data_IF_428028469097
#
_entry.id   IF_428028469097
#
_cell.length_a   1.000
_cell.length_b   1.000
_cell.length_c   1.000
_cell.angle_alpha   90.00
_cell.angle_beta   90.00
_cell.angle_gamma   90.00
#
_symmetry.space_group_name_H-M   'P 1'
#
loop_
_entity.id
_entity.type
_entity.pdbx_description
1 polymer ?
#
# COMPACT_ATOMS: atom_id res chain seq x y z
N UNK A 1 -1.00 4.68 33.18
CA UNK A 1 -1.91 4.32 32.14
C UNK A 1 -2.73 3.19 32.38
N UNK A 2 -4.21 3.19 32.13
CA UNK A 2 -4.80 2.29 32.44
C UNK A 2 -4.59 1.13 31.19
N UNK A 3 -4.90 -0.21 31.58
CA UNK A 3 -4.86 -1.79 30.92
C UNK A 3 -5.93 -0.96 29.93
N UNK A 4 -6.52 -0.59 29.71
CA UNK A 4 -7.97 -0.33 28.71
C UNK A 4 -7.45 0.72 27.63
N UNK A 5 -6.36 1.63 28.10
CA UNK A 5 -5.92 2.63 27.31
C UNK A 5 -4.87 1.94 26.69
N UNK A 6 -3.66 1.22 27.35
CA UNK A 6 -2.92 0.76 26.67
C UNK A 6 -3.53 -0.32 25.43
N UNK A 7 -4.49 -0.91 25.49
CA UNK A 7 -4.97 -2.08 24.68
C UNK A 7 -5.62 -0.81 23.65
N UNK A 8 -6.42 -0.33 23.85
CA UNK A 8 -6.46 0.97 22.76
C UNK A 8 -5.44 1.44 21.76
N UNK A 9 -4.53 2.00 22.73
CA UNK A 9 -3.47 2.70 22.08
C UNK A 9 -2.44 1.52 21.30
N UNK A 10 -2.75 0.06 21.19
CA UNK A 10 -2.19 -1.02 21.11
C UNK A 10 -2.40 -1.76 19.51
N UNK A 11 -4.15 -1.24 19.81
CA UNK A 11 -4.91 -2.10 18.72
C UNK A 11 -4.82 -0.74 17.55
N UNK A 12 -4.84 0.69 17.90
CA UNK A 12 -5.22 1.89 17.21
C UNK A 12 -3.63 2.10 16.09
N UNK A 13 -2.45 1.80 17.02
CA UNK A 13 -1.68 1.28 16.60
C UNK A 13 -0.99 0.42 15.64
N UNK A 14 -1.67 -0.84 15.48
CA UNK A 14 -0.88 -1.99 14.89
C UNK A 14 -2.63 -1.38 13.12
N UNK A 15 -3.60 -0.95 13.18
CA UNK A 15 -4.43 -0.35 12.58
C UNK A 15 -3.83 0.46 11.70
N UNK A 16 -3.26 1.53 12.38
CA UNK A 16 -2.31 2.25 11.62
C UNK A 16 -0.73 1.77 10.56
N UNK A 17 -0.28 1.37 11.65
CA UNK A 17 0.68 0.69 10.69
C UNK A 17 0.22 -0.22 9.52
N UNK A 18 -0.80 -1.05 9.80
CA UNK A 18 -1.56 -1.56 8.26
C UNK A 18 -1.43 -0.82 7.52
N UNK A 19 -2.55 0.60 7.57
CA UNK A 19 -2.93 1.29 6.56
C UNK A 19 -1.56 2.01 5.85
N UNK A 20 -0.92 2.36 6.84
CA UNK A 20 0.54 2.91 6.50
C UNK A 20 1.49 2.20 5.50
N UNK A 21 1.24 1.24 5.72
CA UNK A 21 1.98 -0.14 4.57
C UNK A 21 1.61 0.05 3.72
N UNK A 22 0.46 -0.22 3.46
CA UNK A 22 -1.07 -0.24 2.33
C UNK A 22 -0.58 0.98 1.26
N UNK A 23 -0.89 1.90 1.73
CA UNK A 23 -0.81 3.78 1.41
C UNK A 23 0.69 3.46 0.67
N UNK A 24 1.96 2.95 1.32
CA UNK A 24 3.26 2.63 0.50
C UNK A 24 3.17 1.99 -0.30
N UNK A 25 3.19 0.65 -0.41
CA UNK A 25 3.07 -0.26 -1.02
C UNK A 25 1.73 -0.07 -2.57
N UNK A 26 0.84 1.14 -2.27
CA UNK A 26 -0.33 1.36 -3.61
C UNK A 26 0.76 2.41 -4.18
N UNK A 27 1.44 3.48 -3.34
CA UNK A 27 2.28 4.26 -4.15
C UNK A 27 3.46 3.85 -5.05
N UNK A 28 4.14 2.67 -4.36
CA UNK A 28 5.06 2.35 -4.76
C UNK A 28 4.85 1.27 -6.13
N UNK A 29 3.79 0.97 -6.16
CA UNK A 29 3.10 0.15 -6.80
C UNK A 29 2.64 0.94 -8.27
N UNK A 30 2.14 2.44 -7.98
CA UNK A 30 2.00 3.47 -8.91
C UNK A 30 3.53 3.70 -9.59
N UNK A 31 4.41 4.42 -8.97
CA UNK A 31 5.46 4.68 -9.28
C UNK A 31 6.06 3.13 -10.40
N UNK A 32 5.90 2.40 -10.02
CA UNK A 32 6.46 1.15 -11.01
C UNK A 32 5.63 0.87 -12.06
N UNK A 33 4.24 1.37 -12.16
CA UNK A 33 3.16 1.32 -13.48
C UNK A 33 3.58 3.11 -14.16
N UNK A 34 3.75 4.01 -13.48
CA UNK A 34 4.35 4.94 -14.56
C UNK A 34 5.09 4.80 -15.32
N UNK A 35 6.52 4.17 -14.16
CA UNK A 35 7.92 3.85 -14.73
C UNK A 35 7.80 2.96 -15.96
N UNK A 36 7.05 1.70 -15.77
CA UNK A 36 6.68 0.80 -17.25
C UNK A 36 5.77 1.90 -18.97
N UNK A 37 4.94 2.43 -17.62
CA UNK A 37 4.45 3.46 -18.80
C UNK A 37 5.32 4.29 -20.13
N UNK A 38 6.28 4.99 -19.10
CA UNK A 38 7.20 5.59 -19.88
C UNK A 38 8.63 4.95 -20.60
N UNK A 39 8.62 4.03 -20.14
CA UNK A 39 9.94 3.28 -21.10
C UNK A 39 8.85 2.01 -22.17
N UNK A 40 7.49 2.08 -21.89
CA UNK A 40 7.11 1.25 -23.00
C UNK A 40 6.81 2.36 -24.04
N UNK A 41 6.34 3.90 -23.87
CA UNK A 41 6.16 4.85 -24.54
C UNK A 41 7.43 5.12 -25.32
N UNK A 42 8.80 5.53 -24.62
CA UNK A 42 9.99 5.49 -24.81
C UNK A 42 10.59 4.61 -25.85
N UNK A 43 9.91 2.78 -25.72
CA UNK A 43 10.50 1.66 -26.67
C UNK A 43 9.91 1.68 -27.77
N UNK A 44 8.60 2.30 -27.40
CA UNK A 44 7.75 2.22 -28.98
C UNK A 44 8.01 3.44 -29.94
N UNK A 45 8.55 4.54 -29.38
CA UNK A 45 8.81 6.06 -29.75
C UNK A 45 10.25 5.50 -30.49
N UNK A 46 11.54 4.68 -30.27
CA UNK A 46 12.37 4.15 -30.35
C UNK A 46 12.49 2.84 -31.33
N UNK A 47 11.16 1.96 -31.42
CA UNK A 47 11.11 1.15 -32.34
C UNK A 47 9.60 0.59 -32.49
N UNK A 48 9.02 1.03 -33.17
CA UNK A 48 7.82 0.98 -33.75
C UNK A 48 7.06 -0.45 -34.00
N UNK A 49 7.91 -1.42 -33.86
CA UNK A 49 7.64 -3.05 -33.75
C UNK A 49 7.20 -3.53 -32.37
N UNK A 50 7.86 -2.73 -31.46
CA UNK A 50 7.27 -3.09 -30.24
C UNK A 50 5.79 -2.76 -29.56
N UNK A 51 5.48 -4.37 -29.06
CA UNK A 51 4.35 -4.33 -28.38
C UNK A 51 4.28 -3.63 -27.07
N UNK A 52 3.88 -2.48 -27.16
CA UNK A 52 3.60 -1.30 -25.63
C UNK A 52 2.47 -1.80 -25.59
N UNK A 53 2.32 -2.28 -24.15
CA UNK A 53 0.80 -3.21 -24.03
C UNK A 53 1.06 -2.91 -22.44
N UNK A 54 1.35 -1.94 -21.80
CA UNK A 54 0.79 -1.81 -19.74
C UNK A 54 -0.77 -1.25 -19.96
N UNK A 55 -1.39 -2.39 -18.75
CA UNK A 55 -2.86 -2.09 -19.04
C UNK A 55 -3.31 -1.13 -18.04
N UNK A 56 -3.70 -0.12 -18.88
CA UNK A 56 -4.30 1.31 -18.06
C UNK A 56 -4.79 0.92 -16.72
N UNK A 57 -5.63 -0.22 -16.95
CA UNK A 57 -6.84 -0.23 -15.77
C UNK A 57 -6.04 -0.96 -14.48
N UNK A 58 -4.88 -1.73 -14.66
CA UNK A 58 -4.09 -2.31 -13.65
C UNK A 58 -3.32 -0.66 -13.03
N UNK A 59 -3.29 0.05 -13.20
CA UNK A 59 -2.55 1.84 -13.25
C UNK A 59 -3.94 2.08 -12.55
N UNK A 60 -5.09 2.56 -12.96
CA UNK A 60 -6.63 3.14 -12.69
C UNK A 60 -6.74 2.25 -11.20
N UNK A 61 -6.60 0.50 -10.87
CA UNK A 61 -7.05 -0.03 -9.79
C UNK A 61 -5.57 0.22 -8.70
N UNK A 62 -4.66 0.39 -9.28
CA UNK A 62 -3.79 1.09 -7.96
C UNK A 62 -3.84 2.09 -7.54
N UNK A 63 -4.03 3.28 -8.27
CA UNK A 63 -4.62 4.65 -8.07
C UNK A 63 -5.50 4.61 -7.27
N UNK A 64 -6.69 4.16 -7.61
CA UNK A 64 -8.19 4.20 -6.54
C UNK A 64 -7.86 3.13 -5.42
N UNK A 65 -6.99 2.20 -5.63
CA UNK A 65 -6.33 1.77 -3.89
C UNK A 65 -5.51 2.58 -3.03
N UNK A 66 -4.59 3.32 -3.58
CA UNK A 66 -3.62 4.28 -2.74
C UNK A 66 -4.68 5.36 -2.45
N UNK A 67 -5.85 5.69 -3.51
CA UNK A 67 -6.47 7.32 -2.74
C UNK A 67 -7.46 6.81 -1.83
N UNK A 68 -8.00 5.31 -1.65
CA UNK A 68 -8.58 4.86 -0.64
C UNK A 68 -7.82 4.69 0.35
N UNK A 69 -6.57 3.86 0.13
CA UNK A 69 -5.65 3.74 1.82
C UNK A 69 -5.42 4.73 2.07
N UNK A 70 -5.16 5.97 1.47
CA UNK A 70 -4.81 7.11 1.97
C UNK A 70 -5.72 7.87 2.51
N UNK A 71 -6.62 8.00 2.16
CA UNK A 71 -7.85 8.86 2.64
C UNK A 71 -8.74 7.81 4.06
N UNK A 72 -8.78 6.26 3.93
CA UNK A 72 -8.69 5.73 5.35
C UNK A 72 -7.66 6.56 6.20
N UNK A 73 -6.27 6.43 5.92
CA UNK A 73 -5.61 6.88 6.58
C UNK A 73 -5.07 8.13 7.34
N UNK A 74 -5.79 9.29 6.64
CA UNK A 74 -5.64 10.08 6.83
C UNK A 74 -7.22 10.81 8.12
N UNK A 75 -8.11 10.13 7.59
CA UNK A 75 -9.28 10.00 8.95
C UNK A 75 -8.78 9.21 9.64
N UNK A 76 -8.19 8.11 9.80
CA UNK A 76 -8.19 7.13 10.77
C UNK A 76 -7.14 8.14 11.91
N UNK A 77 -6.19 9.19 11.20
CA UNK A 77 -5.55 9.81 11.91
C UNK A 77 -6.39 11.24 12.90
N UNK A 78 -7.58 11.86 11.70
CA UNK A 78 -8.35 12.70 12.13
C UNK A 78 -9.06 12.17 13.24
N UNK A 79 -9.53 11.26 13.02
CA UNK A 79 -10.56 10.13 14.18
C UNK A 79 -9.77 10.11 15.46
N UNK A 80 -8.79 9.59 15.53
CA UNK A 80 -7.69 9.71 16.24
C UNK A 80 -7.40 10.43 17.38
N UNK A 81 -7.34 11.51 16.80
CA UNK A 81 -7.41 12.87 17.35
C UNK A 81 -8.35 13.60 18.31
N UNK A 82 -9.66 13.02 17.75
CA UNK A 82 -11.10 13.11 18.39
C UNK A 82 -11.23 12.45 19.57
N UNK A 83 -11.61 10.65 19.06
CA UNK A 83 -12.13 9.75 19.61
C UNK A 83 -10.91 9.28 20.97
N UNK A 84 -9.52 9.28 20.46
CA UNK A 84 -8.94 8.68 21.61
C UNK A 84 -8.27 10.16 22.24
N UNK A 85 -8.48 11.24 22.07
CA UNK A 85 -8.38 12.34 23.09
C UNK A 85 -9.27 12.52 24.09
N UNK A 86 -11.04 12.47 23.36
CA UNK A 86 -11.93 12.19 24.28
C UNK A 86 -11.96 11.52 25.15
N UNK A 87 -12.05 10.23 24.63
CA UNK A 87 -12.30 8.95 25.82
C UNK A 87 -11.13 8.61 26.86
N UNK A 88 -9.83 8.17 25.89
CA UNK A 88 -8.84 8.02 26.68
C UNK A 88 -7.76 9.37 27.39
N UNK A 89 -8.04 10.24 26.90
CA UNK A 89 -7.10 11.48 26.72
C UNK A 89 -5.65 10.94 26.26
N UNK A 90 -5.83 10.13 24.79
CA UNK A 90 -4.66 9.95 24.08
C UNK A 90 -3.96 11.17 23.81
N UNK A 91 -2.62 11.13 23.84
CA UNK A 91 -1.68 12.80 23.04
C UNK A 91 -0.69 11.87 22.48
N UNK A 92 -0.60 11.85 21.01
CA UNK A 92 0.50 11.68 19.96
C UNK A 92 1.74 12.12 21.23
N UNK A 93 1.59 12.78 21.66
CA UNK A 93 2.96 13.14 22.37
C UNK A 93 3.41 12.38 23.83
N UNK A 94 4.07 11.81 24.06
CA UNK A 94 4.85 11.04 25.22
C UNK A 94 4.55 9.97 25.54
N UNK A 95 4.73 9.37 26.34
CA UNK A 95 4.51 7.30 26.08
C UNK A 95 3.50 6.75 25.30
N UNK A 96 2.33 7.24 25.48
CA UNK A 96 1.44 6.69 24.63
C UNK A 96 1.58 6.89 23.07
N UNK A 97 2.50 7.76 22.75
CA UNK A 97 2.65 7.62 21.35
C UNK A 97 3.67 7.07 20.79
N UNK A 98 4.63 7.11 21.73
CA UNK A 98 5.60 5.90 21.32
C UNK A 98 5.10 4.55 21.52
N UNK A 99 4.33 3.70 22.72
CA UNK A 99 3.59 2.75 22.25
C UNK A 99 2.91 2.73 20.88
N UNK A 100 2.19 3.50 20.58
CA UNK A 100 1.65 3.72 19.16
C UNK A 100 2.29 3.55 18.01
N UNK A 101 3.63 4.06 17.92
CA UNK A 101 4.90 4.39 17.02
C UNK A 101 5.33 2.69 17.07
N UNK A 102 5.77 2.12 18.59
CA UNK A 102 6.23 0.77 18.48
C UNK A 102 4.92 -0.57 17.88
N UNK A 103 3.93 -0.16 18.27
CA UNK A 103 2.87 -1.33 17.71
C UNK A 103 2.70 -0.82 16.36
N UNK A 104 2.61 -0.09 15.58
CA UNK A 104 2.68 0.29 14.03
C UNK A 104 4.15 0.13 13.56
N UNK A 105 5.24 0.17 14.14
CA UNK A 105 6.47 -0.20 13.54
C UNK A 105 6.58 -1.94 13.49
N UNK A 106 5.86 -2.43 14.59
CA UNK A 106 6.03 -4.48 14.41
C UNK A 106 5.25 -4.53 13.63
N UNK A 107 4.17 -4.26 13.18
CA UNK A 107 2.82 -4.78 12.07
C UNK A 107 3.46 -4.30 11.07
N UNK A 108 4.33 -3.17 10.71
CA UNK A 108 5.40 -2.94 9.24
C UNK A 108 6.43 -3.62 8.91
N UNK A 109 6.76 -4.04 10.37
CA UNK A 109 7.75 -5.52 10.28
C UNK A 109 7.36 -6.26 9.49
N UNK A 110 6.32 -6.90 10.26
CA UNK A 110 5.96 -8.54 9.95
C UNK A 110 5.17 -8.69 8.73
N UNK A 111 4.80 -7.42 8.11
CA UNK A 111 4.34 -7.23 6.92
C UNK A 111 5.15 -7.05 5.33
N UNK A 112 6.26 -6.12 6.27
CA UNK A 112 6.94 -5.54 4.84
C UNK A 112 7.64 -7.00 4.04
N UNK A 113 7.64 -7.73 4.26
CA UNK A 113 8.50 -8.69 3.44
C UNK A 113 7.05 -9.47 2.76
N UNK A 114 5.82 -9.64 3.11
CA UNK A 114 4.18 -9.44 1.97
C UNK A 114 4.28 -8.64 0.94
N UNK A 115 4.29 -7.56 1.40
CA UNK A 115 4.34 -6.16 0.71
C UNK A 115 5.31 -6.50 -0.40
N UNK A 116 6.51 -6.37 0.25
CA UNK A 116 7.88 -6.57 -0.91
C UNK A 116 7.37 -7.59 -2.49
N UNK A 117 6.70 -8.69 -1.38
CA UNK A 117 6.87 -10.15 -2.40
C UNK A 117 5.18 -9.65 -3.62
N UNK A 118 4.30 -8.73 -2.87
CA UNK A 118 3.71 -7.95 -3.84
C UNK A 118 4.29 -7.14 -5.00
N UNK A 119 4.76 -5.81 -4.61
CA UNK A 119 5.20 -5.31 -4.75
C UNK A 119 6.70 -5.64 -6.45
N UNK A 120 7.01 -6.87 -6.12
CA UNK A 120 7.92 -7.61 -6.72
C UNK A 120 6.89 -8.01 -7.89
N UNK A 121 5.67 -8.44 -7.72
CA UNK A 121 4.62 -9.29 -8.85
C UNK A 121 3.75 -8.25 -9.44
N UNK A 122 3.80 -6.61 -9.08
CA UNK A 122 3.20 -5.82 -9.66
C UNK A 122 4.11 -5.09 -10.81
N UNK A 123 6.04 -5.36 -10.46
CA UNK A 123 7.54 -5.10 -10.93
C UNK A 123 6.89 -5.76 -12.50
N UNK A 124 6.65 -6.95 -11.94
CA UNK A 124 7.07 -8.03 -13.27
C UNK A 124 5.51 -7.89 -14.00
N UNK A 125 4.90 -7.42 -13.41
CA UNK A 125 3.52 -7.77 -14.51
C UNK A 125 3.34 -6.29 -14.95
N UNK A 126 4.44 -5.02 -14.86
CA UNK A 126 4.21 -3.76 -15.43
C UNK A 126 5.68 -3.61 -16.77
N UNK A 127 6.78 -5.08 -16.21
CA UNK A 127 7.84 -4.76 -16.71
C UNK A 127 8.37 -6.28 -17.52
N UNK A 128 7.38 -7.16 -17.70
CA UNK A 128 7.89 -8.26 -18.27
C UNK A 128 6.13 -9.30 -19.42
N UNK A 129 6.73 -8.52 -20.13
CA UNK A 129 4.87 -8.50 -21.23
C UNK A 129 4.72 -10.43 -20.97
N UNK A 130 5.52 -11.21 -21.05
CA UNK A 130 5.27 -12.31 -20.86
C UNK A 130 4.64 -12.72 -19.95
N UNK A 131 4.95 -12.37 -18.55
CA UNK A 131 4.54 -12.61 -17.27
C UNK A 131 3.00 -12.06 -16.61
N UNK A 132 2.24 -11.23 -17.57
CA UNK A 132 1.42 -10.70 -18.01
C UNK A 132 0.33 -11.51 -18.43
N UNK A 133 0.47 -11.60 -19.62
CA UNK A 133 0.00 -13.13 -20.83
C UNK A 133 -0.26 -14.18 -20.06
N UNK A 134 0.82 -14.81 -19.22
CA UNK A 134 0.99 -16.02 -18.60
C UNK A 134 0.08 -16.56 -17.48
N UNK A 135 0.31 -15.57 -17.14
CA UNK A 135 -1.25 -15.36 -15.73
C UNK A 135 -2.36 -15.20 -15.82
N UNK A 136 -2.54 -14.16 -17.17
CA UNK A 136 -4.32 -14.30 -17.53
C UNK A 136 -4.99 -15.59 -18.11
N UNK A 137 -3.23 -16.53 -18.89
CA UNK A 137 -3.83 -17.43 -19.25
C UNK A 137 -4.20 -18.71 -17.96
N UNK A 138 -3.43 -18.77 -17.11
CA UNK A 138 -3.38 -18.92 -15.81
C UNK A 138 -4.34 -19.03 -15.30
N UNK A 139 -5.08 -17.82 -14.92
CA UNK A 139 -6.60 -17.63 -14.49
C UNK A 139 -7.94 -17.92 -15.52
N UNK A 140 -7.67 -17.90 -16.60
CA UNK A 140 -8.40 -18.15 -17.45
C UNK A 140 -8.41 -19.98 -17.47
N UNK A 141 -7.40 -20.41 -17.38
CA UNK A 141 -7.55 -22.17 -17.48
C UNK A 141 -8.36 -22.75 -15.84
N UNK A 142 -8.18 -21.73 -15.01
CA UNK A 142 -9.02 -22.66 -13.96
C UNK A 142 -10.35 -22.15 -13.23
N UNK A 143 -10.63 -21.65 -14.42
CA UNK A 143 -12.38 -21.51 -14.39
C UNK A 143 -12.52 -22.36 -15.31
#
# INVERSE_FOLDING_TARGET
>A
MNIDMNVAVFFWGAVAGCLMLRAVDSLLAILFSLHGLLMSRWKWLKNKATPGQIANDIILSQLLKAGIFGVLFTFLLAEGDNLMWGEFRFNYQGDAGMLWALAATIVVLIFVRKSWRSLVVVWKLTHEVDYAHKRQRTVLLRK
#
